data_IF_329062696819
#
_entry.id   IF_329062696819
#
_cell.length_a   1.000
_cell.length_b   1.000
_cell.length_c   1.000
_cell.angle_alpha   90.00
_cell.angle_beta   90.00
_cell.angle_gamma   90.00
#
_symmetry.space_group_name_H-M   'P 1'
#
loop_
_entity.id
_entity.type
_entity.pdbx_description
1 polymer ?
#
# COMPACT_ATOMS: atom_id res chain seq x y z
N UNK A 1 -25.83 -1.10 -8.72
CA UNK A 1 -24.98 -1.19 -8.07
C UNK A 1 -24.64 0.28 -7.47
N UNK A 2 -25.12 0.24 -6.16
CA UNK A 2 -24.83 1.79 -5.34
C UNK A 2 -23.76 1.80 -5.38
N UNK A 3 -23.08 2.90 -5.62
CA UNK A 3 -21.68 3.49 -5.05
C UNK A 3 -21.29 3.70 -3.75
N UNK A 4 -20.32 1.90 -3.31
CA UNK A 4 -20.55 2.43 -2.04
C UNK A 4 -19.34 3.54 -1.51
N UNK A 5 -19.67 4.35 -0.69
CA UNK A 5 -18.66 5.44 -0.20
C UNK A 5 -18.15 5.44 0.99
N UNK A 6 -17.07 5.06 1.36
CA UNK A 6 -15.98 4.47 2.22
C UNK A 6 -16.03 5.59 3.12
N UNK A 7 -16.34 7.29 2.73
CA UNK A 7 -16.07 8.38 3.64
C UNK A 7 -17.73 8.72 4.21
N UNK A 8 -18.42 7.76 3.69
CA UNK A 8 -19.97 7.85 4.37
C UNK A 8 -19.65 6.78 5.78
N UNK A 9 -18.98 5.99 5.77
CA UNK A 9 -18.76 4.91 6.90
C UNK A 9 -18.74 5.70 8.34
N UNK A 10 -18.99 5.01 9.67
CA UNK A 10 -18.60 5.69 10.56
C UNK A 10 -17.10 4.99 11.28
N UNK A 11 -16.76 6.23 12.15
CA UNK A 11 -15.49 5.93 12.27
C UNK A 11 -14.76 4.25 12.77
N UNK A 12 -15.73 3.72 13.81
CA UNK A 12 -15.40 2.80 14.07
C UNK A 12 -15.65 1.43 12.83
N UNK A 13 -16.37 1.63 11.71
CA UNK A 13 -16.19 0.77 10.52
C UNK A 13 -14.64 1.10 10.28
N UNK A 14 -14.51 2.30 9.90
CA UNK A 14 -13.02 2.27 9.08
C UNK A 14 -11.73 1.85 10.04
N UNK A 15 -11.81 1.83 11.29
CA UNK A 15 -10.95 0.70 12.57
C UNK A 15 -11.40 -0.62 11.95
N UNK A 16 -12.51 -1.05 11.81
CA UNK A 16 -12.45 -2.40 12.00
C UNK A 16 -12.18 -2.78 10.69
N UNK A 17 -12.36 -2.72 9.69
CA UNK A 17 -11.73 -2.24 8.12
C UNK A 17 -10.17 -2.36 8.00
N UNK A 18 -10.04 -1.54 8.52
CA UNK A 18 -8.76 -1.15 8.29
C UNK A 18 -7.77 -2.09 9.34
N UNK A 19 -8.40 -2.76 10.61
CA UNK A 19 -7.89 -3.37 11.49
C UNK A 19 -7.80 -4.76 10.74
N UNK A 20 -8.64 -5.54 10.27
CA UNK A 20 -8.39 -6.27 9.70
C UNK A 20 -7.82 -6.52 8.51
N UNK A 21 -7.32 -5.38 7.53
CA UNK A 21 -6.50 -5.03 6.59
C UNK A 21 -4.61 -5.17 7.41
N UNK A 22 -4.81 -4.44 8.35
CA UNK A 22 -3.28 -4.33 8.99
C UNK A 22 -3.04 -5.72 9.50
N UNK A 23 -3.88 -6.97 10.12
CA UNK A 23 -3.50 -8.15 10.90
C UNK A 23 -3.54 -9.07 9.18
N UNK A 24 -3.81 -8.54 8.16
CA UNK A 24 -3.78 -9.81 6.82
C UNK A 24 -2.53 -9.17 6.80
N UNK A 25 -2.07 -8.02 5.71
CA UNK A 25 -1.11 -8.11 5.39
C UNK A 25 -0.60 -6.65 5.14
N UNK A 26 0.70 -6.55 5.68
CA UNK A 26 1.44 -5.01 5.87
C UNK A 26 1.29 -4.17 4.32
N UNK A 27 1.34 -4.93 3.55
CA UNK A 27 1.65 -4.02 2.17
C UNK A 27 0.14 -3.65 1.83
N UNK A 28 -0.71 -4.23 2.38
CA UNK A 28 -2.15 -3.81 1.74
C UNK A 28 -2.88 -3.03 2.70
N UNK A 29 -2.17 -3.08 4.53
CA UNK A 29 -2.76 -1.75 5.29
C UNK A 29 -1.64 -0.65 4.46
N UNK A 30 -0.46 -0.36 4.05
CA UNK A 30 0.03 0.42 3.42
C UNK A 30 -0.71 1.30 2.67
N UNK A 31 -0.79 0.31 1.20
CA UNK A 31 -1.60 0.53 0.53
C UNK A 31 -2.89 1.56 0.62
N UNK A 32 -3.50 0.82 1.72
CA UNK A 32 -4.85 1.38 1.80
C UNK A 32 -4.81 2.50 2.71
N UNK A 33 -3.77 2.97 3.40
CA UNK A 33 -3.26 4.19 3.83
C UNK A 33 -3.11 5.46 2.85
N UNK A 34 -2.54 5.02 1.77
CA UNK A 34 -2.21 5.81 0.48
C UNK A 34 -3.62 6.19 -0.33
N UNK A 35 -3.77 5.04 -0.21
CA UNK A 35 -5.21 5.40 -1.19
C UNK A 35 -6.75 5.92 -0.57
N UNK A 36 -6.38 5.96 0.50
CA UNK A 36 -7.85 6.72 1.55
C UNK A 36 -7.12 7.48 2.74
N UNK A 37 -7.61 8.89 2.70
CA UNK A 37 -7.18 9.63 3.78
C UNK A 37 -7.70 9.28 4.80
N UNK A 38 -9.13 8.92 5.24
CA UNK A 38 -9.52 8.20 6.60
C UNK A 38 -8.82 7.25 7.32
N UNK A 39 -8.56 6.67 6.44
CA UNK A 39 -7.57 5.46 6.42
C UNK A 39 -6.47 5.55 7.03
N UNK A 40 -5.40 6.69 5.81
CA UNK A 40 -4.33 7.35 7.01
C UNK A 40 -4.48 8.62 7.93
N UNK A 41 -5.12 8.57 8.36
CA UNK A 41 -5.64 9.40 9.73
C UNK A 41 -5.02 8.34 11.09
N UNK A 42 -6.75 7.43 10.69
CA UNK A 42 -6.78 6.05 11.94
C UNK A 42 -5.30 5.36 11.57
N UNK A 43 -4.51 5.23 10.51
CA UNK A 43 -3.34 4.12 10.54
C UNK A 43 -2.26 4.00 11.03
N UNK A 44 -2.22 5.87 11.71
CA UNK A 44 -0.82 6.44 12.57
C UNK A 44 -1.38 5.66 14.07
N UNK A 45 -2.24 5.67 14.39
CA UNK A 45 -2.95 5.04 15.89
C UNK A 45 -1.44 3.79 16.01
N UNK A 46 -0.84 3.65 17.07
CA UNK A 46 -0.09 3.17 17.85
C UNK A 46 -0.92 1.24 17.41
N UNK A 47 -1.82 1.29 18.00
CA UNK A 47 -2.52 -0.23 17.73
C UNK A 47 -2.63 -0.33 16.62
N UNK A 48 -2.08 -0.22 15.43
CA UNK A 48 -2.07 -0.62 14.03
C UNK A 48 -0.52 -1.50 14.09
N UNK A 49 0.44 -0.58 14.38
CA UNK A 49 1.58 -1.02 14.18
C UNK A 49 2.02 -2.22 15.40
N UNK A 50 1.71 -2.40 16.40
CA UNK A 50 1.44 -3.55 17.70
C UNK A 50 0.87 -4.50 16.84
N UNK A 51 -0.38 -4.45 16.10
CA UNK A 51 -1.11 -5.74 15.27
C UNK A 51 -1.27 -5.89 14.20
N UNK A 52 0.02 -5.42 13.55
CA UNK A 52 0.56 -5.68 12.17
C UNK A 52 0.89 -6.74 11.96
N UNK A 53 0.40 -7.43 11.03
CA UNK A 53 0.95 -9.06 10.71
C UNK A 53 1.97 -8.48 9.60
N UNK A 54 3.44 -8.79 10.46
CA UNK A 54 4.54 -8.83 9.88
C UNK A 54 5.14 -10.37 9.02
N UNK A 55 4.39 -11.40 9.00
CA UNK A 55 4.54 -12.44 8.66
C UNK A 55 5.80 -11.81 6.79
N UNK A 56 4.92 -11.38 6.31
CA UNK A 56 5.16 -10.98 4.95
C UNK A 56 6.58 -10.16 5.01
N UNK A 57 7.26 -9.45 5.75
CA UNK A 57 7.66 -7.99 5.92
C UNK A 57 8.99 -8.42 4.88
N UNK A 58 9.64 -9.62 5.07
CA UNK A 58 10.48 -9.74 3.87
C UNK A 58 10.57 -9.82 2.54
N UNK A 59 9.26 -10.84 2.38
CA UNK A 59 8.95 -10.27 1.02
C UNK A 59 8.98 -9.09 0.43
N UNK A 60 7.93 -8.35 1.23
CA UNK A 60 8.09 -6.98 0.91
C UNK A 60 9.28 -5.77 0.94
N UNK A 61 9.94 -6.23 1.30
CA UNK A 61 11.48 -5.78 1.74
C UNK A 61 12.43 -6.29 0.41
N UNK A 62 12.41 -7.55 0.16
CA UNK A 62 12.77 -8.11 -1.24
C UNK A 62 12.02 -7.17 -2.64
N UNK A 63 10.89 -7.32 -2.69
CA UNK A 63 9.93 -6.91 -3.77
C UNK A 63 10.82 -4.80 -3.63
N UNK A 64 10.31 -4.43 -2.36
CA UNK A 64 10.76 -2.85 -2.35
C UNK A 64 12.71 -2.94 -3.20
N UNK A 65 13.07 -3.98 -2.37
CA UNK A 65 14.81 -4.29 -3.08
C UNK A 65 15.22 -3.99 -4.51
N UNK A 66 13.75 -5.26 -4.98
CA UNK A 66 14.25 -5.32 -6.55
C UNK A 66 13.55 -4.32 -7.75
N UNK A 67 12.41 -3.28 -7.02
CA UNK A 67 12.18 -2.04 -7.67
C UNK A 67 13.44 -1.19 -7.36
N UNK A 68 13.79 -0.95 -6.12
CA UNK A 68 14.55 0.22 -6.34
C UNK A 68 16.07 -0.38 -7.20
N UNK A 69 16.59 -1.27 -7.38
CA UNK A 69 18.00 -1.68 -7.99
C UNK A 69 17.34 -2.03 -9.76
N UNK A 70 16.23 -2.13 -9.93
CA UNK A 70 15.16 -2.08 -11.39
C UNK A 70 15.24 -0.73 -11.83
N UNK A 71 15.39 0.43 -10.46
CA UNK A 71 14.98 1.55 -11.05
C UNK A 71 16.20 2.43 -11.03
N UNK A 72 17.43 2.24 -10.85
CA UNK A 72 18.98 2.69 -10.17
C UNK A 72 19.39 2.00 -11.70
N UNK A 73 18.98 0.81 -12.20
CA UNK A 73 19.58 0.78 -13.20
C UNK A 73 19.16 1.28 -14.67
N UNK A 74 17.70 1.25 -13.98
CA UNK A 74 17.40 2.34 -15.74
C UNK A 74 17.83 3.93 -15.60
N UNK A 75 17.91 4.70 -14.41
CA UNK A 75 18.52 6.00 -14.49
C UNK A 75 19.87 5.60 -14.97
N UNK A 76 20.96 4.64 -14.79
CA UNK A 76 22.51 4.47 -15.57
C UNK A 76 21.95 4.12 -16.69
N UNK A 77 21.18 3.49 -17.12
CA UNK A 77 21.04 3.05 -18.58
C UNK A 77 20.54 4.52 -19.40
N UNK A 78 20.01 5.75 -18.88
CA UNK A 78 19.28 6.34 -19.57
C UNK A 78 18.22 6.60 -19.56
N UNK A 79 17.61 5.20 -19.76
CA UNK A 79 16.22 4.31 -19.89
C UNK A 79 14.91 4.89 -18.85
N UNK A 80 14.82 6.06 -19.31
CA UNK A 80 13.74 6.45 -18.45
C UNK A 80 11.63 5.76 -18.31
N UNK A 81 11.90 5.51 -19.80
CA UNK A 81 10.65 4.91 -20.55
C UNK A 81 10.30 3.40 -19.64
N UNK A 82 11.30 2.97 -19.61
CA UNK A 82 11.17 1.71 -18.85
C UNK A 82 10.70 1.60 -17.21
N UNK A 83 10.43 2.82 -16.90
CA UNK A 83 10.66 2.85 -15.60
C UNK A 83 8.87 3.78 -15.25
N UNK A 84 8.55 4.67 -16.74
CA UNK A 84 7.48 4.81 -16.69
C UNK A 84 6.18 3.26 -17.07
N UNK A 85 6.46 2.54 -17.60
CA UNK A 85 5.94 1.35 -17.94
C UNK A 85 5.52 0.72 -16.72
N UNK A 86 6.99 0.16 -16.33
CA UNK A 86 6.75 -0.90 -15.38
C UNK A 86 6.05 -0.02 -14.14
N UNK A 87 6.26 1.47 -13.41
CA UNK A 87 6.04 1.93 -12.13
C UNK A 87 4.84 3.02 -12.22
N UNK A 88 4.10 3.33 -13.70
CA UNK A 88 3.33 4.14 -14.06
C UNK A 88 2.26 3.84 -14.56
N UNK A 89 1.80 2.67 -15.02
CA UNK A 89 0.93 1.89 -15.65
C UNK A 89 0.71 0.48 -14.91
N UNK A 90 -0.50 0.84 -14.35
CA UNK A 90 -1.05 -0.32 -13.77
C UNK A 90 -1.25 -1.32 -15.17
N UNK A 91 -1.20 -2.43 -14.66
CA UNK A 91 -1.21 -4.37 -15.20
C UNK A 91 -2.65 -3.96 -16.35
N UNK A 92 -3.39 -2.81 -16.57
CA UNK A 92 -4.77 -3.10 -16.73
C UNK A 92 -4.75 -2.32 -18.39
N UNK A 93 -4.23 -2.47 -19.94
CA UNK A 93 -4.62 -1.94 -21.22
C UNK A 93 -4.18 -3.19 -21.98
#
# INVERSE_FOLDING_TARGET
>A
MSNFNLASLPPSMLHKILSKVATSHLRDFGSARIAFSGFNQIGREEYFYRSANLFNLNDWIDEANALRTFRLRCFQAGNLEAIYIRVLRPPFT
#
